data_IF_874449010440
#
_entry.id   IF_874449010440
#
_cell.length_a   1.000
_cell.length_b   1.000
_cell.length_c   1.000
_cell.angle_alpha   90.00
_cell.angle_beta   90.00
_cell.angle_gamma   90.00
#
_symmetry.space_group_name_H-M   'P 1'
#
loop_
_entity.id
_entity.type
_entity.pdbx_description
1 polymer ?
#
# COMPACT_ATOMS: atom_id res chain seq x y z
N UNK A 1 -1.15 -15.31 13.73
CA UNK A 1 -2.37 -15.21 12.97
C UNK A 1 -1.55 -13.97 12.18
N UNK A 2 -1.52 -14.52 10.67
CA UNK A 2 -0.79 -13.78 9.35
C UNK A 2 -2.08 -12.61 9.03
N UNK A 3 -1.95 -11.35 9.01
CA UNK A 3 -2.94 -10.14 8.39
C UNK A 3 -2.52 -11.10 7.20
N UNK A 4 -3.53 -11.28 6.82
CA UNK A 4 -4.36 -11.81 5.42
C UNK A 4 -4.68 -10.55 4.45
N UNK A 5 -4.57 -9.16 5.20
CA UNK A 5 -4.85 -7.62 4.73
C UNK A 5 -4.50 -7.53 3.37
N UNK A 6 -4.59 -7.42 2.28
CA UNK A 6 -4.43 -6.88 0.93
C UNK A 6 -4.13 -5.80 0.76
N UNK A 7 -2.59 -5.21 0.88
CA UNK A 7 -2.33 -3.93 0.37
C UNK A 7 -1.61 -3.36 -1.30
N UNK A 8 -2.67 -2.14 -2.13
CA UNK A 8 -2.84 -1.84 -2.43
C UNK A 8 -2.15 -0.56 -3.04
N UNK A 9 -1.23 0.31 -3.96
CA UNK A 9 -0.90 1.32 -3.78
C UNK A 9 -1.66 1.71 -5.73
N UNK A 10 -1.47 3.06 -5.43
CA UNK A 10 -2.29 3.83 -6.79
C UNK A 10 -1.69 5.01 -6.65
N UNK A 11 -0.83 5.54 -8.52
CA UNK A 11 -0.72 6.56 -7.91
C UNK A 11 -1.52 7.28 -8.59
N UNK A 12 -0.93 9.36 -8.66
CA UNK A 12 -2.37 10.14 -8.40
C UNK A 12 -3.30 10.30 -9.47
N UNK A 13 -2.80 9.36 -10.92
CA UNK A 13 -3.53 8.77 -11.62
C UNK A 13 -4.97 7.89 -11.27
N UNK A 14 -4.33 6.84 -10.09
CA UNK A 14 -5.22 5.62 -9.71
C UNK A 14 -4.74 4.48 -10.39
N UNK A 15 -3.80 5.07 -11.34
CA UNK A 15 -2.70 3.46 -11.34
C UNK A 15 -2.22 2.63 -10.74
N UNK A 16 -2.35 1.27 -10.45
CA UNK A 16 -2.02 0.69 -9.78
C UNK A 16 -0.58 0.42 -9.70
N UNK A 17 0.89 0.74 -8.51
CA UNK A 17 1.78 0.60 -8.76
C UNK A 17 2.35 -0.93 -8.21
N UNK A 18 3.31 -1.56 -8.83
CA UNK A 18 3.73 -2.60 -8.28
C UNK A 18 4.79 -2.52 -7.38
N UNK A 19 4.82 -2.79 -6.14
CA UNK A 19 5.78 -2.91 -5.15
C UNK A 19 5.82 -4.01 -4.37
N UNK A 20 6.82 -4.00 -3.94
CA UNK A 20 7.32 -5.67 -2.98
C UNK A 20 6.79 -5.19 -1.57
N UNK A 21 5.90 -6.27 -1.28
CA UNK A 21 5.40 -5.47 0.16
C UNK A 21 6.11 -6.99 0.98
N UNK A 22 6.89 -6.72 2.43
CA UNK A 22 7.01 -7.72 2.99
C UNK A 22 6.12 -7.22 4.25
N UNK A 23 6.36 -8.51 5.10
CA UNK A 23 5.30 -8.69 6.51
C UNK A 23 6.24 -8.98 7.68
N UNK A 24 5.47 -8.75 8.60
CA UNK A 24 6.29 -9.15 9.64
C UNK A 24 5.02 -9.14 10.71
N UNK A 25 4.23 -9.99 10.75
CA UNK A 25 3.74 -10.16 12.09
C UNK A 25 1.84 -9.49 11.04
N UNK A 26 1.27 -8.54 11.94
CA UNK A 26 0.48 -7.62 11.47
C UNK A 26 0.50 -6.75 10.55
N UNK A 27 2.20 -6.20 10.51
CA UNK A 27 2.57 -4.73 9.79
C UNK A 27 3.32 -5.04 8.67
N UNK A 28 2.35 -4.99 7.36
CA UNK A 28 3.25 -4.29 6.25
C UNK A 28 4.08 -3.51 5.43
N UNK A 29 5.12 -3.98 5.28
CA UNK A 29 6.17 -2.74 4.72
C UNK A 29 6.54 -2.09 3.51
N UNK A 30 6.51 -1.07 2.53
CA UNK A 30 6.53 -1.27 1.53
C UNK A 30 8.22 -0.47 1.52
N UNK A 31 8.70 -1.03 -0.19
CA UNK A 31 9.90 -0.41 -0.36
C UNK A 31 9.44 0.43 -1.68
N UNK A 32 9.73 2.21 -0.85
CA UNK A 32 9.15 2.91 -1.84
C UNK A 32 10.56 3.94 -2.51
N UNK A 33 11.67 3.45 -2.32
CA UNK A 33 12.71 4.23 -2.70
C UNK A 33 13.03 4.24 -4.58
N UNK A 34 12.17 2.93 -4.99
CA UNK A 34 11.71 3.36 -6.88
C UNK A 34 10.69 4.47 -7.03
N UNK A 35 10.07 4.56 -6.21
CA UNK A 35 9.03 5.40 -6.97
C UNK A 35 9.28 6.97 -7.12
N UNK A 36 9.02 7.82 -7.86
CA UNK A 36 9.22 9.06 -8.43
C UNK A 36 8.36 9.31 -7.38
N UNK A 37 8.68 10.98 -7.20
CA UNK A 37 8.61 11.89 -6.45
C UNK A 37 7.08 12.57 -6.80
N UNK A 38 6.28 11.94 -5.77
CA UNK A 38 4.71 11.89 -5.77
C UNK A 38 3.45 12.08 -5.16
N UNK A 39 2.28 11.83 -5.00
CA UNK A 39 1.20 11.54 -4.30
C UNK A 39 0.91 10.36 -4.65
N UNK A 40 0.62 9.34 -3.58
CA UNK A 40 0.04 8.06 -3.61
C UNK A 40 -0.86 7.80 -2.66
N UNK A 41 -1.73 7.08 -3.15
CA UNK A 41 -3.03 6.21 -2.60
C UNK A 41 -2.91 4.63 -2.14
N UNK A 42 -2.89 4.92 -0.80
CA UNK A 42 -2.35 3.48 -0.64
C UNK A 42 -4.03 2.86 0.11
N UNK A 43 -3.86 1.71 0.41
CA UNK A 43 -5.61 0.71 -0.01
C UNK A 43 -5.59 -0.13 0.36
N UNK A 44 -5.71 -0.30 1.84
CA UNK A 44 -5.44 -1.70 2.62
C UNK A 44 -7.40 -1.99 2.60
N UNK A 45 -7.01 -3.43 2.12
CA UNK A 45 -8.22 -4.22 2.13
C UNK A 45 -8.45 -5.42 3.31
N UNK A 46 -8.90 -5.11 4.45
CA UNK A 46 -8.98 -6.11 5.38
C UNK A 46 -9.56 -7.65 5.08
N UNK A 47 -8.75 -8.93 5.71
CA UNK A 47 -9.45 -10.25 5.08
C UNK A 47 -11.12 -10.25 5.50
N UNK A 48 -11.75 -9.11 6.25
CA UNK A 48 -13.73 -9.35 6.26
C UNK A 48 -13.96 -8.20 5.38
N UNK A 49 -13.40 -7.39 4.56
CA UNK A 49 -13.88 -6.70 3.67
C UNK A 49 -13.62 -5.44 3.75
N UNK A 50 -13.12 -4.65 4.77
CA UNK A 50 -13.14 -3.96 5.15
C UNK A 50 -11.71 -2.82 4.49
N UNK A 51 -12.43 -1.62 4.02
CA UNK A 51 -11.73 -0.82 3.25
C UNK A 51 -10.98 0.62 3.92
N UNK A 52 -9.76 0.66 4.13
CA UNK A 52 -9.08 1.45 4.18
C UNK A 52 -8.22 2.76 3.53
N UNK A 53 -8.18 3.54 3.21
CA UNK A 53 -7.26 5.04 2.37
C UNK A 53 -6.58 5.54 2.98
N UNK A 54 -5.12 5.81 2.90
CA UNK A 54 -4.14 6.95 3.33
C UNK A 54 -3.63 7.19 2.14
N UNK A 55 -3.80 8.42 2.00
CA UNK A 55 -2.32 9.19 1.27
C UNK A 55 -1.22 9.31 1.78
N UNK A 56 -0.20 9.42 1.11
CA UNK A 56 1.76 9.19 1.03
C UNK A 56 2.36 10.41 -0.12
N UNK A 57 2.99 10.94 0.65
CA UNK A 57 3.82 12.02 -0.46
C UNK A 57 5.33 11.24 -0.44
N UNK A 58 5.48 11.23 -1.76
CA UNK A 58 7.14 10.21 -1.88
C UNK A 58 8.05 12.11 -2.43
N UNK A 59 9.00 11.62 -1.80
CA UNK A 59 9.83 13.14 -2.08
C UNK A 59 11.28 12.98 -2.40
#
# INVERSE_FOLDING_TARGET
MNATDAVTVLDAGGRQVQLDVWRQGNVAQLELGALSPGMYHVVVTAANGVVTTTRLAVQ
#
